data_IF_271347642908
#
_entry.id   IF_271347642908
#
_cell.length_a   1.000
_cell.length_b   1.000
_cell.length_c   1.000
_cell.angle_alpha   90.00
_cell.angle_beta   90.00
_cell.angle_gamma   90.00
#
_symmetry.space_group_name_H-M   'P 1'
#
loop_
_entity.id
_entity.type
_entity.pdbx_description
1 polymer ?
#
# COMPACT_ATOMS: atom_id res chain seq x y z
N UNK A 1 6.94 17.80 -5.51
CA UNK A 1 6.98 16.56 -6.02
C UNK A 1 4.99 17.01 -6.61
N UNK A 2 4.44 16.19 -7.19
CA UNK A 2 3.10 16.03 -7.59
C UNK A 2 2.38 15.11 -6.42
N UNK A 3 1.34 15.62 -5.95
CA UNK A 3 0.46 14.67 -4.62
C UNK A 3 0.08 13.50 -5.35
N UNK A 4 -0.04 12.99 -6.91
CA UNK A 4 0.29 11.55 -7.20
C UNK A 4 1.69 11.41 -6.76
N UNK A 5 2.64 12.14 -7.18
CA UNK A 5 3.76 11.49 -7.13
C UNK A 5 4.11 10.47 -5.11
N UNK A 6 3.37 11.54 -4.32
CA UNK A 6 3.57 11.11 -3.05
C UNK A 6 2.39 10.06 -3.28
N UNK A 7 1.55 9.64 -3.95
CA UNK A 7 0.45 8.68 -3.06
C UNK A 7 2.02 7.36 -3.86
N UNK A 8 2.46 7.67 -5.23
CA UNK A 8 3.11 6.42 -5.88
C UNK A 8 4.28 6.19 -4.44
N UNK A 9 5.03 7.16 -3.90
CA UNK A 9 5.88 6.84 -2.99
C UNK A 9 4.78 6.30 -1.73
N UNK A 10 4.25 6.73 -1.26
CA UNK A 10 3.14 5.71 -0.32
C UNK A 10 3.48 3.87 -0.55
N UNK A 11 2.81 3.59 -1.89
CA UNK A 11 2.73 2.83 -2.72
C UNK A 11 3.77 1.52 -2.34
N UNK A 12 4.94 2.27 -2.72
CA UNK A 12 6.29 1.99 -2.78
C UNK A 12 6.98 1.64 -0.95
N UNK A 13 6.62 2.11 -0.28
CA UNK A 13 6.85 2.22 1.04
C UNK A 13 6.11 0.81 1.71
N UNK A 14 4.57 1.08 1.27
CA UNK A 14 4.11 -0.44 1.42
C UNK A 14 4.22 -1.56 0.98
N UNK A 15 4.68 -1.48 -0.23
CA UNK A 15 5.91 -2.73 -1.13
C UNK A 15 7.06 -3.27 0.31
N UNK A 16 7.98 -2.08 0.14
CA UNK A 16 9.19 -2.28 1.36
C UNK A 16 8.53 -2.87 2.21
N UNK A 17 7.81 -2.39 3.11
CA UNK A 17 6.79 -3.28 4.55
C UNK A 17 6.48 -4.47 3.81
N UNK A 18 5.78 -4.92 3.04
CA UNK A 18 5.45 -6.04 2.83
C UNK A 18 6.70 -7.18 2.57
N UNK A 19 7.52 -6.27 1.37
CA UNK A 19 9.23 -7.42 1.34
C UNK A 19 9.72 -7.70 2.70
N UNK A 20 9.81 -6.85 3.63
CA UNK A 20 9.71 -7.28 5.13
C UNK A 20 9.71 -8.08 5.90
N UNK A 21 7.94 -7.66 5.84
CA UNK A 21 7.43 -8.96 6.66
C UNK A 21 7.82 -10.56 5.89
N UNK A 22 7.78 -10.60 4.46
CA UNK A 22 7.88 -11.89 3.80
C UNK A 22 9.38 -12.57 4.37
N UNK A 23 10.44 -11.95 3.73
CA UNK A 23 11.89 -11.86 4.40
C UNK A 23 11.73 -12.77 5.90
N UNK A 24 11.27 -11.86 6.33
CA UNK A 24 11.20 -11.97 8.42
C UNK A 24 10.56 -13.61 8.57
N UNK A 25 9.27 -13.58 7.94
CA UNK A 25 8.62 -14.94 7.93
C UNK A 25 7.88 -15.27 6.90
N UNK A 26 8.48 -15.62 5.92
CA UNK A 26 8.07 -16.15 4.48
C UNK A 26 7.15 -17.27 4.86
N UNK A 27 7.26 -18.23 5.94
CA UNK A 27 5.75 -19.07 6.16
C UNK A 27 4.99 -19.02 6.00
N UNK A 28 4.95 -17.45 6.52
CA UNK A 28 2.72 -16.48 6.13
C UNK A 28 2.78 -16.40 4.73
N UNK A 29 3.59 -16.88 3.61
CA UNK A 29 3.29 -16.56 2.34
C UNK A 29 3.57 -17.64 1.74
N UNK A 30 2.02 -17.97 0.97
CA UNK A 30 2.15 -19.70 0.05
C UNK A 30 3.38 -19.01 -1.28
N UNK A 31 4.17 -18.86 -1.34
CA UNK A 31 5.53 -17.67 -2.05
C UNK A 31 5.54 -16.63 -2.15
N UNK A 32 5.50 -15.90 -3.33
CA UNK A 32 5.36 -14.75 -3.43
C UNK A 32 4.17 -13.61 -2.85
N UNK A 33 4.34 -12.75 -2.01
CA UNK A 33 3.22 -11.86 -1.89
C UNK A 33 2.33 -11.28 -2.38
N UNK A 34 1.06 -12.05 -2.16
CA UNK A 34 0.55 -11.29 -3.44
C UNK A 34 -0.37 -9.54 -3.34
N UNK A 35 -0.04 -9.20 -2.14
CA UNK A 35 -0.25 -7.64 -1.86
C UNK A 35 0.67 -6.47 -2.71
N UNK A 36 2.20 -7.28 -2.68
CA UNK A 36 3.26 -6.74 -3.98
C UNK A 36 2.86 -6.98 -5.05
N UNK A 37 2.34 -7.80 -5.24
CA UNK A 37 1.70 -7.57 -7.10
C UNK A 37 1.03 -6.48 -6.93
N UNK A 38 -0.32 -7.18 -6.00
CA UNK A 38 -1.47 -5.66 -6.61
C UNK A 38 -1.01 -4.48 -6.10
N UNK A 39 -0.58 -4.38 -5.10
CA UNK A 39 0.39 -2.71 -5.39
C UNK A 39 1.08 -2.25 -6.59
N UNK A 40 1.69 -3.35 -6.67
CA UNK A 40 2.67 -2.67 -8.39
C UNK A 40 2.00 -2.64 -9.15
N UNK A 41 0.75 -3.80 -9.40
CA UNK A 41 0.11 -3.25 -10.87
C UNK A 41 -0.85 -1.72 -10.45
N UNK A 42 -1.35 -1.83 -9.78
CA UNK A 42 -2.31 -1.21 -9.09
C UNK A 42 -1.73 0.74 -9.47
N UNK A 43 -0.56 0.21 -8.26
CA UNK A 43 0.35 1.94 -8.62
C UNK A 43 0.87 1.89 -10.42
N UNK A 44 1.56 1.13 -10.80
CA UNK A 44 1.29 1.50 -12.39
C UNK A 44 0.50 1.57 -13.13
N UNK A 45 -0.88 1.74 -12.81
CA UNK A 45 -2.05 2.07 -13.44
C UNK A 45 -2.43 3.38 -12.86
N UNK A 46 -2.03 3.34 -11.93
CA UNK A 46 -2.23 5.09 -11.14
C UNK A 46 -1.25 6.25 -11.79
N UNK A 47 -0.23 5.35 -12.11
CA UNK A 47 1.34 6.12 -12.49
C UNK A 47 1.02 6.20 -14.29
N UNK A 48 0.54 5.36 -14.84
CA UNK A 48 0.33 5.54 -16.56
C UNK A 48 -0.71 6.19 -17.16
N UNK A 49 -2.38 6.07 -16.01
CA UNK A 49 -3.23 7.06 -16.44
C UNK A 49 -3.33 8.24 -15.55
N UNK A 50 -1.89 8.37 -14.94
CA UNK A 50 -2.01 9.80 -13.96
C UNK A 50 -2.03 10.87 -15.34
N UNK A 51 -1.43 10.78 -16.36
CA UNK A 51 -1.19 11.44 -17.58
C UNK A 51 -2.38 11.73 -18.36
N UNK A 52 -3.13 11.32 -18.19
CA UNK A 52 -4.49 11.46 -19.14
C UNK A 52 -5.52 11.80 -18.47
N UNK A 53 -5.85 10.69 -17.18
CA UNK A 53 -7.13 10.91 -16.23
C UNK A 53 -6.73 11.52 -15.00
N UNK A 54 -7.21 12.41 -14.93
CA UNK A 54 -7.32 13.30 -13.63
C UNK A 54 -7.42 12.49 -12.10
N UNK A 55 -8.42 11.20 -12.12
CA UNK A 55 -8.86 10.61 -11.67
C UNK A 55 -8.18 9.21 -11.18
N UNK A 56 -7.09 9.19 -12.12
CA UNK A 56 -5.88 8.29 -11.44
C UNK A 56 -5.69 7.50 -10.57
N UNK A 57 -5.50 8.81 -9.48
CA UNK A 57 -4.53 8.42 -7.92
C UNK A 57 -5.38 7.38 -7.35
N UNK A 58 -7.41 7.21 -7.63
CA UNK A 58 -7.67 6.39 -7.31
C UNK A 58 -7.19 4.74 -7.24
N UNK A 59 -6.95 4.21 -7.92
CA UNK A 59 -6.51 2.88 -8.18
C UNK A 59 -5.19 3.17 -6.76
N UNK A 60 -4.74 3.87 -6.64
CA UNK A 60 -3.57 3.68 -5.84
C UNK A 60 -4.64 4.33 -3.83
N UNK A 61 -5.62 4.67 -4.18
CA UNK A 61 -6.83 4.74 -2.84
C UNK A 61 -7.18 3.62 -2.70
N UNK A 62 -7.58 3.08 -3.46
CA UNK A 62 -8.51 1.55 -3.65
C UNK A 62 -7.79 0.47 -3.44
N UNK A 63 -6.57 0.27 -3.64
CA UNK A 63 -5.22 -1.13 -3.63
C UNK A 63 -5.33 -0.83 -1.84
N UNK A 64 -4.42 0.44 -1.65
CA UNK A 64 -4.27 0.51 0.00
C UNK A 64 -5.18 0.64 1.19
N UNK A 65 -6.45 0.77 0.84
CA UNK A 65 -7.69 0.86 1.50
C UNK A 65 -8.03 -0.95 1.62
N UNK A 66 -7.95 -1.43 0.44
CA UNK A 66 -8.25 -2.80 0.11
C UNK A 66 -7.47 -3.79 1.26
N UNK A 67 -6.26 -3.31 1.13
CA UNK A 67 -5.54 -4.25 1.96
C UNK A 67 -5.55 -3.51 3.80
N UNK A 68 -5.58 -2.37 3.83
CA UNK A 68 -5.47 -2.17 5.43
C UNK A 68 -6.24 -2.48 6.16
N UNK A 69 -7.68 -1.87 5.22
CA UNK A 69 -9.04 -2.66 5.78
C UNK A 69 -9.84 -3.90 5.77
N UNK A 70 -9.07 -4.63 4.34
CA UNK A 70 -9.83 -5.95 4.16
C UNK A 70 -8.60 -6.85 4.91
N UNK A 71 -7.45 -6.14 5.31
CA UNK A 71 -6.70 -7.30 5.79
C UNK A 71 -7.16 -7.25 7.57
N UNK A 72 -7.46 -5.69 8.10
CA UNK A 72 -7.70 -6.17 9.22
C UNK A 72 -9.03 -7.04 9.64
N UNK A 73 -10.23 -6.43 8.72
CA UNK A 73 -11.32 -6.96 8.96
C UNK A 73 -11.38 -9.00 8.38
N UNK A 74 -9.88 -9.20 8.04
CA UNK A 74 -10.41 -10.70 8.38
C UNK A 74 -9.31 -11.22 9.30
N UNK A 75 -8.75 -9.86 10.36
CA UNK A 75 -8.61 -10.75 11.48
C UNK A 75 -6.72 -11.11 11.17
N UNK A 76 -5.98 -10.50 10.35
CA UNK A 76 -4.59 -11.16 9.58
C UNK A 76 -3.55 -9.37 10.15
N UNK A 77 -4.14 -8.64 10.39
CA UNK A 77 -3.23 -7.34 10.86
C UNK A 77 -2.78 -7.29 12.37
N UNK A 78 -3.68 -7.57 13.02
CA UNK A 78 -3.85 -7.72 14.83
C UNK A 78 -2.57 -9.14 15.13
N UNK A 79 -2.70 -9.84 14.80
CA UNK A 79 -1.73 -10.80 14.71
C UNK A 79 -0.24 -10.37 14.38
N UNK A 80 0.02 -9.69 13.13
CA UNK A 80 1.25 -9.39 12.78
C UNK A 80 2.04 -8.33 13.74
N UNK A 81 1.54 -7.43 14.52
CA UNK A 81 1.89 -6.84 15.51
C UNK A 81 2.03 -7.18 16.71
N UNK A 82 1.53 -8.80 17.06
CA UNK A 82 1.53 -8.72 18.40
C UNK A 82 3.03 -10.24 17.90
N UNK A 83 3.09 -10.13 16.84
CA UNK A 83 4.41 -11.54 16.01
C UNK A 83 5.42 -10.94 17.48
N UNK A 84 5.94 -12.31 17.57
CA UNK A 84 7.53 -12.39 18.76
C UNK A 84 8.51 -11.85 17.57
N UNK A 85 8.31 -11.67 16.52
CA UNK A 85 9.30 -11.13 15.11
C UNK A 85 8.87 -10.03 14.71
N UNK A 86 10.14 -9.33 15.01
CA UNK A 86 10.57 -8.02 15.21
C UNK A 86 10.17 -7.78 13.68
N UNK A 87 10.38 -8.43 12.73
CA UNK A 87 10.39 -8.03 10.96
C UNK A 87 9.23 -7.97 10.95
N UNK A 88 8.23 -9.20 10.99
CA UNK A 88 6.92 -8.67 10.94
C UNK A 88 6.41 -7.95 11.66
N UNK A 89 6.51 -7.27 12.78
CA UNK A 89 6.10 -6.42 13.55
C UNK A 89 6.19 -4.92 12.29
N UNK A 90 7.50 -4.47 12.64
CA UNK A 90 8.14 -3.53 11.74
C UNK A 90 7.84 -3.19 9.88
N UNK A 91 7.54 -4.14 9.48
CA UNK A 91 7.05 -4.59 8.15
C UNK A 91 5.54 -4.40 8.14
N UNK A 92 4.92 -4.88 8.96
CA UNK A 92 3.09 -4.34 9.22
C UNK A 92 3.16 -3.08 9.38
N UNK A 93 4.12 -2.39 10.05
CA UNK A 93 3.89 -0.49 10.65
C UNK A 93 4.40 -0.15 9.63
N UNK A 94 5.25 -0.38 8.65
CA UNK A 94 5.98 -0.05 7.71
C UNK A 94 4.89 0.15 6.50
N UNK A 95 4.21 -1.19 6.10
CA UNK A 95 3.34 -1.63 4.99
C UNK A 95 1.93 -0.23 5.42
N UNK A 96 1.45 -0.45 6.32
CA UNK A 96 -0.08 0.18 6.63
C UNK A 96 0.16 1.35 6.93
N UNK A 97 1.99 2.08 7.09
CA UNK A 97 2.12 3.49 7.39
C UNK A 97 1.83 4.16 5.98
N UNK A 98 2.70 3.35 5.06
CA UNK A 98 3.00 4.02 3.59
C UNK A 98 1.54 3.59 2.82
N UNK A 99 0.67 2.63 3.32
CA UNK A 99 -0.43 2.76 2.38
C UNK A 99 -1.60 3.89 3.05
N UNK A 100 -1.85 4.05 4.01
CA UNK A 100 -2.18 5.00 4.72
C UNK A 100 -2.34 6.54 4.15
N UNK A 101 -0.38 6.45 3.90
CA UNK A 101 -0.25 8.01 3.63
C UNK A 101 -0.39 7.67 1.53
N UNK A 102 -0.28 6.79 1.34
CA UNK A 102 -0.50 6.66 -0.14
C UNK A 102 -2.62 6.77 -0.53
N UNK A 103 -3.29 6.81 0.18
CA UNK A 103 -4.92 6.68 0.53
C UNK A 103 -4.99 8.20 0.49
N UNK A 104 -4.34 8.85 1.92
CA UNK A 104 -4.29 10.35 2.11
C UNK A 104 -4.20 11.25 0.55
N UNK A 105 -2.36 11.12 0.03
CA UNK A 105 -1.96 11.91 -0.56
C UNK A 105 -2.94 11.37 -2.37
N UNK A 106 -3.18 10.39 -2.14
CA UNK A 106 -4.20 10.51 -3.32
C UNK A 106 -5.49 10.68 -3.63
N UNK A 107 -5.98 10.86 -2.55
CA UNK A 107 -7.14 11.57 -2.36
C UNK A 107 -7.18 13.08 -2.56
N UNK A 108 -6.08 13.94 -1.63
CA UNK A 108 -5.47 14.90 -2.23
C UNK A 108 -5.38 15.42 -3.78
N UNK A 109 -4.49 14.51 -3.84
CA UNK A 109 -4.33 14.50 -5.96
C UNK A 109 -5.71 14.97 -6.20
N UNK A 110 -6.53 13.93 -6.17
CA UNK A 110 -8.03 13.96 -6.68
C UNK A 110 -8.54 15.35 -6.48
N UNK A 111 -8.89 15.94 -5.22
CA UNK A 111 -9.46 17.29 -4.35
C UNK A 111 -9.12 18.38 -5.30
N UNK A 112 -7.32 18.22 -5.47
CA UNK A 112 -6.70 19.66 -5.63
C UNK A 112 -6.57 19.66 -7.69
N UNK A 113 -7.22 19.28 -7.61
CA UNK A 113 -7.33 19.28 -9.53
C UNK A 113 -9.04 19.39 -10.34
N UNK A 114 -10.00 19.74 -8.81
CA UNK A 114 -10.72 20.03 -9.19
C UNK A 114 -11.43 21.63 -8.81
N UNK A 115 -10.82 22.27 -8.23
CA UNK A 115 -10.18 23.34 -8.17
C UNK A 115 -9.46 24.13 -9.23
#
# INVERSE_FOLDING_TARGET
>A
MTKTTLSLVGLAVGILGLVVQWIAEPSKFPGFPPGIAFIAVFGALSAILARRFRWAPIFAVLISLWIVVGGTAAGQMLPNYRSDNLGTVIGTAVMTLGLLFAAVTGVLAMAARRR
#
